data_IF_228262015230
#
_entry.id   IF_228262015230
#
_cell.length_a   1.000
_cell.length_b   1.000
_cell.length_c   1.000
_cell.angle_alpha   90.00
_cell.angle_beta   90.00
_cell.angle_gamma   90.00
#
_symmetry.space_group_name_H-M   'P 1'
#
loop_
_entity.id
_entity.type
_entity.pdbx_description
1 polymer ?
#
# COMPACT_ATOMS: atom_id res chain seq x y z
N UNK A 1 18.57 1.51 -8.77
CA UNK A 1 18.75 2.24 -9.20
C UNK A 1 19.09 3.01 -10.31
N UNK A 2 20.73 3.42 -9.99
CA UNK A 2 21.71 3.88 -10.77
C UNK A 2 22.08 2.80 -11.75
N UNK A 3 22.41 2.93 -12.68
CA UNK A 3 22.75 1.46 -13.16
C UNK A 3 24.67 1.62 -13.73
N UNK A 4 24.74 3.30 -13.81
CA UNK A 4 26.22 3.22 -14.21
C UNK A 4 26.55 5.12 -14.24
N UNK A 5 27.65 5.76 -14.19
CA UNK A 5 28.17 6.76 -14.45
C UNK A 5 28.62 6.67 -15.44
N UNK A 6 28.33 7.81 -16.21
CA UNK A 6 29.29 8.04 -17.44
C UNK A 6 31.15 8.31 -17.43
N UNK A 7 31.51 7.69 -18.03
CA UNK A 7 33.06 7.71 -18.37
C UNK A 7 33.89 9.16 -18.13
N UNK A 8 32.72 10.14 -18.59
CA UNK A 8 33.18 11.51 -18.34
C UNK A 8 33.33 12.46 -17.38
N UNK A 9 32.75 11.50 -15.95
CA UNK A 9 32.42 11.99 -14.92
C UNK A 9 32.95 11.33 -13.57
N UNK A 10 33.57 10.03 -14.23
CA UNK A 10 34.64 9.08 -13.43
C UNK A 10 35.82 10.05 -11.87
N UNK A 11 36.08 10.94 -12.78
CA UNK A 11 37.34 11.94 -11.23
C UNK A 11 36.33 12.30 -10.08
N UNK A 12 34.98 12.51 -10.72
CA UNK A 12 34.06 12.93 -9.39
C UNK A 12 33.05 12.22 -8.76
N UNK A 13 33.15 10.57 -9.03
CA UNK A 13 31.90 9.55 -9.01
C UNK A 13 32.14 9.48 -7.90
N UNK A 14 33.01 9.52 -6.82
CA UNK A 14 32.62 9.46 -5.18
C UNK A 14 32.25 10.58 -4.90
N UNK A 15 32.54 11.86 -4.98
CA UNK A 15 31.55 12.77 -4.83
C UNK A 15 30.42 12.97 -4.84
N UNK A 16 29.87 12.73 -6.27
CA UNK A 16 28.14 12.37 -6.86
C UNK A 16 27.61 12.11 -5.53
N UNK A 17 28.49 10.06 -5.56
CA UNK A 17 28.00 9.12 -4.39
C UNK A 17 27.99 9.66 -3.34
N UNK A 18 28.09 10.46 -2.74
CA UNK A 18 28.47 10.69 -1.13
C UNK A 18 26.99 11.81 -1.51
N UNK A 19 27.32 12.63 -2.19
CA UNK A 19 26.17 13.67 -2.39
C UNK A 19 24.62 13.04 -2.19
N UNK A 20 24.85 12.26 -2.92
CA UNK A 20 23.34 10.99 -3.12
C UNK A 20 23.00 10.62 -1.97
N UNK A 21 23.95 9.79 -1.13
CA UNK A 21 23.55 9.05 -0.20
C UNK A 21 23.52 9.71 1.25
N UNK A 22 24.09 10.65 1.08
CA UNK A 22 23.78 11.90 2.05
C UNK A 22 22.51 12.65 1.97
N UNK A 23 22.07 13.21 1.04
CA UNK A 23 20.70 13.47 0.82
C UNK A 23 19.63 12.01 1.25
N UNK A 24 20.03 11.47 0.36
CA UNK A 24 19.08 10.37 1.37
C UNK A 24 18.96 10.12 2.54
N UNK A 25 20.04 9.94 3.34
CA UNK A 25 20.60 9.18 4.92
C UNK A 25 19.64 10.95 5.71
N UNK A 26 19.93 11.77 5.38
CA UNK A 26 19.15 13.17 5.82
C UNK A 26 17.69 12.83 5.70
N UNK A 27 17.37 12.09 4.88
CA UNK A 27 15.91 12.20 5.13
C UNK A 27 15.18 10.69 5.97
N UNK A 28 16.44 9.99 5.87
CA UNK A 28 15.72 9.16 7.07
C UNK A 28 15.66 8.84 8.27
N UNK A 29 13.79 8.44 8.69
CA UNK A 29 13.38 8.75 9.90
C UNK A 29 12.93 9.60 10.53
N UNK A 30 12.60 10.29 9.62
CA UNK A 30 11.94 12.06 9.87
C UNK A 30 10.59 12.43 10.37
N UNK A 31 9.61 10.96 9.51
CA UNK A 31 8.58 10.43 10.49
C UNK A 31 7.83 9.65 9.70
N UNK A 32 7.70 8.77 10.91
CA UNK A 32 6.96 7.17 10.94
C UNK A 32 5.71 7.45 11.14
N UNK A 33 4.86 6.62 9.98
CA UNK A 33 3.53 6.75 10.01
C UNK A 33 3.02 5.05 10.20
N UNK A 34 2.25 4.37 10.65
CA UNK A 34 1.51 3.33 10.85
C UNK A 34 0.49 3.01 9.67
N UNK A 35 0.08 2.15 9.90
CA UNK A 35 -1.06 1.32 9.06
C UNK A 35 -2.43 2.48 8.60
N UNK A 36 -2.94 2.49 10.32
CA UNK A 36 -4.31 3.04 10.54
C UNK A 36 -4.11 5.01 9.81
N UNK A 37 -2.30 5.01 10.07
CA UNK A 37 -2.48 6.90 9.58
C UNK A 37 -2.70 6.75 7.84
N UNK A 38 -2.46 5.36 7.71
CA UNK A 38 -2.62 5.80 6.52
C UNK A 38 -3.88 5.69 5.55
N UNK A 39 -4.82 4.99 6.12
CA UNK A 39 -6.42 4.31 5.66
C UNK A 39 -7.44 5.42 6.49
N UNK A 40 -7.51 5.46 8.05
CA UNK A 40 -8.15 5.86 8.42
C UNK A 40 -9.36 6.66 8.26
N UNK A 41 -9.37 7.48 7.59
CA UNK A 41 -9.56 8.57 6.64
C UNK A 41 -10.57 8.47 5.43
N UNK A 42 -10.53 7.17 4.63
CA UNK A 42 -11.12 6.10 3.95
C UNK A 42 -12.39 6.18 4.04
N UNK A 43 -13.43 6.38 3.35
CA UNK A 43 -14.65 5.64 3.71
C UNK A 43 -15.22 4.47 3.79
N UNK A 44 -15.22 4.11 4.93
CA UNK A 44 -15.72 2.60 5.07
C UNK A 44 -16.37 2.01 3.93
N UNK A 45 -16.25 0.59 3.86
CA UNK A 45 -16.64 -0.30 2.99
C UNK A 45 -16.59 -1.48 3.49
N UNK A 46 -17.40 -2.70 2.86
CA UNK A 46 -17.74 -4.02 3.91
C UNK A 46 -17.43 -4.76 2.75
N UNK A 47 -17.07 -6.22 3.13
CA UNK A 47 -16.65 -7.40 2.69
C UNK A 47 -17.52 -7.76 0.93
N UNK A 48 -16.79 -7.77 0.18
CA UNK A 48 -17.69 -7.78 -0.90
C UNK A 48 -18.13 -9.66 -1.15
N UNK A 49 -19.98 -10.12 -1.33
CA UNK A 49 -19.89 -10.95 -0.78
C UNK A 49 -21.06 -11.93 -1.95
N UNK A 50 -20.99 -10.54 -3.25
CA UNK A 50 -21.27 -11.31 -4.30
C UNK A 50 -20.83 -11.65 -5.71
N UNK A 51 -20.88 -13.19 -5.82
CA UNK A 51 -19.69 -13.72 -6.73
C UNK A 51 -19.91 -13.25 -8.15
N UNK A 52 -18.92 -13.52 -8.98
CA UNK A 52 -18.75 -12.79 -10.53
C UNK A 52 -19.84 -11.86 -10.57
N UNK A 53 -19.55 -10.80 -10.18
CA UNK A 53 -20.04 -9.07 -9.94
C UNK A 53 -19.68 -8.57 -10.00
N UNK A 54 -17.83 -8.75 -10.15
CA UNK A 54 -16.79 -7.90 -9.97
C UNK A 54 -16.78 -6.23 -10.33
N UNK A 55 -17.58 -5.93 -11.67
CA UNK A 55 -17.52 -4.42 -11.88
C UNK A 55 -19.23 -3.70 -10.88
N UNK A 56 -19.50 -4.82 -10.70
CA UNK A 56 -21.15 -4.01 -9.62
C UNK A 56 -20.25 -2.93 -8.60
N UNK A 57 -20.39 -1.72 -8.48
CA UNK A 57 -20.33 -1.15 -7.58
C UNK A 57 -21.25 -0.56 -6.75
N UNK A 58 -20.84 -0.10 -5.49
CA UNK A 58 -22.22 0.23 -4.72
C UNK A 58 -21.81 1.24 -3.32
N UNK A 59 -22.63 2.38 -2.45
CA UNK A 59 -21.51 2.32 -1.31
C UNK A 59 -21.01 1.58 -0.27
N UNK A 60 -21.74 0.22 -0.48
CA UNK A 60 -21.20 -0.69 0.34
C UNK A 60 -20.19 -1.68 0.39
N UNK A 61 -19.52 -1.53 -1.00
CA UNK A 61 -18.17 -2.34 -1.51
C UNK A 61 -17.32 -1.66 -2.12
N UNK A 62 -18.00 -0.26 -2.23
CA UNK A 62 -16.69 1.08 -2.80
C UNK A 62 -16.84 0.87 -4.38
N UNK A 63 -16.06 2.25 -4.93
CA UNK A 63 -16.41 2.30 -6.17
C UNK A 63 -14.72 2.67 -7.07
N UNK A 64 -14.87 2.67 -8.28
CA UNK A 64 -13.86 2.82 -8.95
C UNK A 64 -13.55 4.27 -8.76
N UNK A 65 -14.50 4.90 -9.04
CA UNK A 65 -14.51 6.60 -9.16
C UNK A 65 -15.71 6.88 -8.07
N UNK A 66 -15.46 6.65 -6.75
CA UNK A 66 -15.92 6.94 -5.67
C UNK A 66 -15.64 8.83 -5.28
N UNK A 67 -16.65 9.35 -4.03
CA UNK A 67 -17.20 10.59 -3.40
C UNK A 67 -15.91 11.02 -3.52
N UNK A 68 -15.63 12.71 -3.18
CA UNK A 68 -15.04 13.11 -2.90
C UNK A 68 -14.65 13.62 -1.32
N UNK A 69 -13.17 13.54 -0.93
CA UNK A 69 -13.14 13.74 0.35
C UNK A 69 -12.37 14.93 0.81
N UNK A 70 -12.16 15.46 2.03
CA UNK A 70 -11.56 16.29 2.98
C UNK A 70 -10.02 15.36 3.05
N UNK A 71 -9.10 15.58 2.45
CA UNK A 71 -7.72 15.48 2.79
C UNK A 71 -6.61 16.63 3.43
N UNK A 72 -7.46 16.07 4.71
CA UNK A 72 -6.16 16.99 5.83
C UNK A 72 -5.58 16.13 6.80
N UNK A 73 -5.59 15.07 6.38
CA UNK A 73 -4.22 13.92 7.69
C UNK A 73 -2.72 14.17 7.27
N UNK A 74 -2.11 14.23 8.47
CA UNK A 74 -0.52 14.11 7.96
C UNK A 74 -0.25 13.01 6.77
N UNK A 75 -1.03 12.21 7.21
CA UNK A 75 -0.21 11.21 6.24
C UNK A 75 -0.99 11.47 4.75
N UNK A 76 -1.94 11.91 4.47
CA UNK A 76 -2.82 12.56 3.30
C UNK A 76 -1.99 13.52 2.62
N UNK A 77 -1.70 14.64 3.66
CA UNK A 77 -0.75 15.79 3.28
C UNK A 77 0.87 14.88 2.74
N UNK A 78 1.44 14.01 3.01
CA UNK A 78 2.61 13.99 2.83
C UNK A 78 2.39 13.34 0.78
N UNK A 79 1.43 12.13 1.15
CA UNK A 79 1.68 11.60 -0.59
C UNK A 79 0.28 12.11 -1.47
N UNK A 80 0.23 13.01 -1.11
CA UNK A 80 -0.11 14.14 -2.06
C UNK A 80 0.55 15.83 -1.90
N UNK A 81 1.43 16.18 -1.79
CA UNK A 81 2.58 16.90 -2.04
C UNK A 81 1.84 18.39 -1.28
N UNK A 82 1.38 18.24 0.32
CA UNK A 82 1.47 19.31 1.16
C UNK A 82 0.01 19.52 0.41
N UNK A 83 -0.98 19.15 -0.54
CA UNK A 83 -2.50 20.14 -0.91
C UNK A 83 -3.30 19.35 0.05
N UNK A 84 -4.15 20.40 0.06
CA UNK A 84 -5.08 20.55 1.84
C UNK A 84 -6.38 20.68 0.72
N UNK A 85 -7.45 20.28 0.52
CA UNK A 85 -8.75 19.96 0.41
C UNK A 85 -9.23 18.86 -0.36
N UNK A 86 -10.54 18.73 -1.07
CA UNK A 86 -11.22 18.03 -1.92
C UNK A 86 -10.43 16.87 -2.99
N UNK A 87 -10.54 15.54 -2.61
CA UNK A 87 -9.73 15.29 -3.81
C UNK A 87 -11.05 13.53 -4.00
N UNK A 88 -10.99 13.49 -5.12
CA UNK A 88 -11.52 12.01 -5.08
C UNK A 88 -11.15 10.40 -4.98
N UNK A 89 -11.73 9.71 -4.53
CA UNK A 89 -11.77 8.20 -3.61
C UNK A 89 -11.51 7.47 -4.92
N UNK A 90 -10.31 7.39 -5.38
CA UNK A 90 -10.43 6.76 -6.71
C UNK A 90 -9.62 4.73 -6.52
N UNK A 91 -10.44 3.78 -7.09
CA UNK A 91 -9.98 2.49 -7.15
C UNK A 91 -10.01 1.97 -5.18
N UNK A 92 -11.19 2.41 -4.35
CA UNK A 92 -11.38 1.98 -3.26
C UNK A 92 -12.56 0.97 -3.47
N UNK A 93 -12.29 -0.43 -3.67
CA UNK A 93 -13.04 -1.56 -4.15
C UNK A 93 -12.83 -2.71 -2.73
N UNK A 94 -14.07 -3.06 -2.63
CA UNK A 94 -13.61 -4.89 -1.77
C UNK A 94 -13.76 -5.68 -2.46
N UNK A 95 -13.12 -6.67 -2.49
CA UNK A 95 -12.32 -7.77 -3.06
C UNK A 95 -13.88 -9.34 -2.91
N UNK A 96 -13.92 -9.68 -3.86
CA UNK A 96 -15.12 -10.42 -3.26
C UNK A 96 -14.25 -11.42 -2.59
N UNK A 97 -15.13 -12.12 -1.14
CA UNK A 97 -14.96 -12.98 0.05
C UNK A 97 -15.99 -13.84 0.18
N UNK A 98 -15.75 -15.44 0.41
CA UNK A 98 -16.71 -16.11 0.81
C UNK A 98 -16.77 -15.99 1.70
N UNK A 99 -18.07 -17.05 2.42
CA UNK A 99 -18.48 -16.44 4.15
C UNK A 99 -17.59 -17.06 4.91
N UNK A 100 -16.50 -18.28 4.27
CA UNK A 100 -15.53 -19.16 5.26
C UNK A 100 -14.76 -17.86 5.28
N UNK A 101 -14.29 -16.94 4.80
CA UNK A 101 -13.19 -16.28 4.48
C UNK A 101 -13.73 -15.03 5.47
N UNK A 102 -14.96 -14.90 5.32
CA UNK A 102 -15.31 -13.68 6.13
C UNK A 102 -15.44 -14.01 7.76
N UNK A 103 -15.80 -14.91 8.13
CA UNK A 103 -15.55 -16.06 9.50
C UNK A 103 -14.23 -15.49 9.73
N UNK A 104 -13.16 -16.34 8.97
CA UNK A 104 -12.22 -16.37 9.47
C UNK A 104 -11.62 -14.89 9.80
N UNK A 105 -11.82 -13.97 8.87
CA UNK A 105 -11.22 -12.30 8.98
C UNK A 105 -12.48 -11.91 10.58
N UNK A 106 -13.23 -12.02 10.51
CA UNK A 106 -13.83 -11.39 12.07
C UNK A 106 -13.69 -12.60 12.87
N UNK A 107 -13.34 -13.87 13.53
CA UNK A 107 -12.15 -14.49 14.55
C UNK A 107 -10.91 -13.86 14.99
N UNK A 108 -10.15 -13.22 13.77
CA UNK A 108 -8.79 -12.86 14.49
C UNK A 108 -8.86 -11.97 14.59
N UNK A 109 -8.42 -11.18 15.62
CA UNK A 109 -7.94 -10.06 16.50
C UNK A 109 -6.71 -9.47 15.39
N UNK A 110 -6.44 -8.25 15.56
CA UNK A 110 -5.12 -7.56 15.05
C UNK A 110 -3.80 -8.06 15.35
N UNK A 111 -2.85 -8.33 14.28
CA UNK A 111 -1.40 -9.14 14.76
C UNK A 111 -1.74 -11.03 14.62
N UNK A 112 -3.22 -11.32 14.47
CA UNK A 112 -3.17 -12.75 14.29
C UNK A 112 -3.15 -13.39 13.06
N UNK A 113 -2.66 -14.34 13.08
CA UNK A 113 -1.97 -15.54 11.77
C UNK A 113 -2.94 -16.80 11.50
N UNK A 114 -2.61 -17.37 10.54
CA UNK A 114 -3.05 -19.02 10.29
C UNK A 114 -2.93 -19.49 11.07
N UNK A 115 -2.06 -19.49 12.06
CA UNK A 115 -2.00 -20.55 13.58
C UNK A 115 -2.83 -19.92 14.66
N UNK A 116 -3.38 -19.04 14.55
CA UNK A 116 -4.24 -18.27 15.70
C UNK A 116 -5.61 -19.58 16.44
N UNK A 117 -5.63 -19.68 17.18
CA UNK A 117 -6.17 -20.38 17.83
C UNK A 117 -7.64 -20.36 17.76
N UNK A 118 -8.33 -19.58 17.48
CA UNK A 118 -9.48 -18.52 17.10
C UNK A 118 -10.00 -19.10 15.75
N UNK A 119 -9.61 -19.69 14.92
CA UNK A 119 -9.75 -19.78 13.66
C UNK A 119 -9.41 -21.52 13.20
N UNK A 120 -8.52 -21.86 13.92
CA UNK A 120 -8.53 -23.55 13.69
C UNK A 120 -8.91 -24.24 13.16
N UNK A 121 -10.33 -24.42 13.62
CA UNK A 121 -11.83 -24.74 13.41
C UNK A 121 -11.84 -25.17 11.99
N UNK A 122 -11.85 -23.93 11.40
CA UNK A 122 -12.23 -23.47 9.97
C UNK A 122 -11.48 -23.33 9.05
N UNK A 123 -10.03 -23.17 9.67
CA UNK A 123 -8.67 -23.02 8.25
C UNK A 123 -8.56 -23.91 7.10
N UNK A 124 -9.09 -23.68 6.39
CA UNK A 124 -8.91 -24.69 5.06
C UNK A 124 -7.01 -25.23 5.28
N UNK A 125 -6.26 -24.41 5.54
CA UNK A 125 -5.09 -24.31 5.39
C UNK A 125 -4.53 -25.31 6.53
N UNK A 126 -5.27 -26.19 7.60
CA UNK A 126 -4.29 -26.45 9.01
C UNK A 126 -3.29 -27.43 8.88
N UNK A 127 -3.64 -28.60 7.64
CA UNK A 127 -2.70 -29.27 7.32
C UNK A 127 -1.43 -28.63 6.56
N UNK A 128 -1.61 -27.75 6.16
CA UNK A 128 -0.02 -27.19 5.72
C UNK A 128 0.26 -26.28 6.12
N UNK A 129 0.14 -26.11 7.51
CA UNK A 129 0.81 -25.21 8.38
C UNK A 129 2.22 -25.11 8.46
N UNK A 130 2.78 -25.76 8.01
CA UNK A 130 4.25 -25.94 8.23
C UNK A 130 4.63 -24.88 6.37
N UNK A 131 3.70 -25.07 5.95
CA UNK A 131 4.09 -24.21 4.91
C UNK A 131 3.25 -22.86 4.86
N UNK A 132 2.28 -22.87 4.95
CA UNK A 132 1.18 -21.24 4.98
C UNK A 132 0.94 -20.93 6.18
N UNK A 133 2.31 -20.68 7.24
CA UNK A 133 2.15 -20.14 8.28
C UNK A 133 1.58 -18.18 8.54
N UNK A 134 2.02 -17.74 7.32
CA UNK A 134 1.48 -16.27 7.15
C UNK A 134 0.31 -16.52 5.75
N UNK A 135 -0.29 -17.37 5.89
CA UNK A 135 -1.48 -17.35 4.90
C UNK A 135 -2.52 -16.44 5.08
N UNK A 136 -3.23 -16.46 6.13
CA UNK A 136 -4.11 -15.56 6.66
C UNK A 136 -2.79 -14.46 8.01
N UNK A 137 -3.16 -13.42 7.75
CA UNK A 137 -2.25 -12.43 8.69
C UNK A 137 -3.40 -11.09 8.60
N UNK A 138 -4.02 -10.57 9.72
CA UNK A 138 -4.64 -9.48 10.46
C UNK A 138 -4.06 -8.33 10.73
N UNK A 139 -4.18 -7.38 9.98
CA UNK A 139 -2.93 -6.15 10.22
C UNK A 139 -3.03 -5.56 11.52
N UNK A 140 -1.70 -5.29 11.98
CA UNK A 140 -1.67 -4.37 13.24
C UNK A 140 -2.33 -2.85 12.79
N UNK A 141 -3.14 -2.14 13.29
CA UNK A 141 -3.20 -0.68 13.12
C UNK A 141 -1.87 0.14 13.42
N UNK A 142 -1.33 0.09 14.50
CA UNK A 142 -0.53 1.15 15.16
C UNK A 142 1.07 0.93 14.58
N UNK A 143 1.04 -0.29 13.96
CA UNK A 143 2.42 -0.67 13.58
C UNK A 143 2.38 -0.21 11.82
N UNK A 144 4.00 -0.05 11.46
CA UNK A 144 4.01 0.03 9.65
C UNK A 144 3.16 -1.11 9.05
N UNK A 145 2.68 -0.87 8.15
CA UNK A 145 1.83 -2.41 7.17
C UNK A 145 3.30 -3.04 7.02
N UNK A 146 2.62 -4.42 6.55
CA UNK A 146 3.52 -5.83 5.97
C UNK A 146 3.28 -5.05 3.94
N UNK A 147 5.05 -4.89 3.95
CA UNK A 147 5.41 -5.19 2.56
C UNK A 147 4.16 -5.46 1.36
N UNK A 148 3.34 -4.34 0.88
CA UNK A 148 2.53 -4.62 -0.28
C UNK A 148 3.21 -5.56 -1.42
N UNK A 149 2.58 -6.24 -2.24
CA UNK A 149 2.85 -7.40 -2.82
C UNK A 149 1.81 -7.51 -3.95
N UNK A 150 2.15 -7.62 -5.04
CA UNK A 150 1.66 -8.23 -6.36
C UNK A 150 0.89 -9.01 -6.09
N UNK A 151 1.09 -10.38 -5.23
CA UNK A 151 0.07 -11.67 -4.68
C UNK A 151 -0.99 -11.17 -4.37
N UNK A 152 -1.15 -9.46 -4.06
CA UNK A 152 -2.56 -9.04 -3.69
C UNK A 152 -3.47 -9.50 -4.82
N UNK A 153 -2.72 -9.72 -5.96
CA UNK A 153 -3.47 -9.67 -7.78
C UNK A 153 -4.20 -10.99 -7.08
N UNK A 154 -4.02 -12.61 -6.56
CA UNK A 154 -4.79 -13.57 -6.49
C UNK A 154 -5.46 -13.54 -5.10
N UNK A 155 -5.08 -13.22 -3.81
CA UNK A 155 -5.93 -13.25 -2.71
C UNK A 155 -5.38 -11.67 -1.80
N UNK A 156 -6.30 -11.34 -1.31
CA UNK A 156 -5.45 -10.39 0.12
C UNK A 156 -5.43 -11.01 1.50
N UNK A 157 -5.22 -12.66 1.45
CA UNK A 157 -5.17 -13.33 3.22
C UNK A 157 -4.26 -13.08 4.03
N UNK A 158 -3.33 -12.30 3.85
CA UNK A 158 -2.16 -11.53 4.61
C UNK A 158 -2.02 -9.92 4.68
N UNK A 159 -3.34 -9.49 4.22
CA UNK A 159 -3.77 -8.38 4.28
C UNK A 159 -5.11 -7.68 4.50
N UNK A 160 -5.39 -8.49 5.76
CA UNK A 160 -7.19 -8.53 6.19
C UNK A 160 -6.77 -7.33 7.24
N UNK A 161 -7.98 -6.50 6.83
CA UNK A 161 -8.21 -4.99 7.39
C UNK A 161 -8.37 -5.13 8.75
N UNK A 162 -7.84 -4.12 9.81
CA UNK A 162 -7.42 -4.18 11.36
C UNK A 162 -9.24 -4.37 12.08
N UNK A 163 -10.05 -3.80 11.02
CA UNK A 163 -11.14 -3.24 11.59
C UNK A 163 -12.38 -4.03 11.06
N UNK A 164 -12.14 -4.43 9.73
CA UNK A 164 -13.27 -5.17 9.26
C UNK A 164 -13.05 -6.76 8.78
N UNK A 165 -14.02 -7.56 8.30
CA UNK A 165 -13.45 -8.38 7.91
C UNK A 165 -13.17 -8.73 6.48
N UNK A 166 -13.07 -7.97 5.80
CA UNK A 166 -12.06 -7.92 4.64
C UNK A 166 -10.57 -7.98 3.97
N UNK A 167 -9.81 -7.84 3.04
CA UNK A 167 -8.73 -7.89 2.45
C UNK A 167 -8.70 -6.06 2.91
N UNK A 168 -7.63 -5.53 2.57
CA UNK A 168 -7.52 -3.69 1.80
C UNK A 168 -7.68 -3.93 0.46
N UNK A 169 -8.56 -2.64 0.57
CA UNK A 169 -8.99 -2.55 -0.53
C UNK A 169 -7.88 -1.99 -1.24
N UNK A 170 -7.79 -1.83 -2.99
CA UNK A 170 -6.57 -1.35 -3.41
C UNK A 170 -6.13 0.25 -3.23
N UNK A 171 -7.03 0.43 -3.00
CA UNK A 171 -6.59 2.31 -2.85
C UNK A 171 -6.27 2.41 -1.46
N UNK A 172 -6.42 1.24 -0.29
CA UNK A 172 -5.70 0.84 0.95
C UNK A 172 -4.54 1.37 0.75
N UNK A 173 -4.20 0.02 -0.52
CA UNK A 173 -2.36 -0.43 -0.70
C UNK A 173 -1.71 -0.06 -1.09
N UNK A 174 -2.76 1.14 -2.04
CA UNK A 174 -1.86 2.10 -2.76
C UNK A 174 -1.41 3.04 -1.69
N UNK A 175 -2.24 3.44 -1.04
CA UNK A 175 -2.01 4.76 -0.10
C UNK A 175 -0.75 3.96 1.04
N UNK A 176 -0.96 2.75 1.24
CA UNK A 176 0.84 1.89 2.19
C UNK A 176 1.57 2.26 1.21
N UNK A 177 1.67 2.01 -0.23
CA UNK A 177 2.84 2.12 -0.78
C UNK A 177 2.93 3.28 -1.24
N UNK A 178 2.14 4.55 -0.89
CA UNK A 178 2.86 5.86 -1.02
C UNK A 178 2.12 6.42 -1.89
N UNK A 179 1.24 6.14 -2.98
CA UNK A 179 0.76 6.36 -4.20
C UNK A 179 -0.11 7.58 -3.66
N UNK A 180 -0.24 8.74 -4.46
CA UNK A 180 -0.82 10.35 -4.37
C UNK A 180 -2.60 9.51 -4.66
N UNK A 181 -3.69 10.30 -3.85
CA UNK A 181 -5.25 9.95 -3.97
C UNK A 181 -5.89 10.33 -5.13
N UNK A 182 -4.95 11.05 -6.08
CA UNK A 182 -5.31 11.34 -7.62
C UNK A 182 -4.43 10.17 -8.69
N UNK A 183 -4.13 9.60 -8.40
CA UNK A 183 -3.36 8.34 -8.97
C UNK A 183 -4.78 7.81 -9.22
N UNK A 184 -4.99 7.36 -10.76
CA UNK A 184 -5.98 6.70 -11.25
C UNK A 184 -5.35 5.07 -11.95
N UNK A 185 -5.57 3.68 -11.43
CA UNK A 185 -5.40 2.88 -11.78
C UNK A 185 -6.32 2.62 -12.53
N UNK A 186 -5.92 1.83 -13.99
CA UNK A 186 -6.14 1.17 -15.40
C UNK A 186 -6.22 -0.01 -15.72
N UNK A 187 -7.49 -0.92 -15.76
CA UNK A 187 -7.83 -2.18 -16.04
C UNK A 187 -8.19 -3.09 -15.06
N UNK A 188 -8.42 -4.02 -14.83
CA UNK A 188 -9.32 -4.90 -13.49
C UNK A 188 -9.24 -4.39 -11.94
N UNK A 189 -9.88 -5.02 -11.67
CA UNK A 189 -9.31 -4.50 -10.12
C UNK A 189 -8.30 -5.57 -9.47
N UNK A 190 -8.11 -7.00 -10.26
CA UNK A 190 -6.91 -7.55 -9.72
C UNK A 190 -5.97 -6.68 -10.39
N UNK A 191 -6.00 -6.42 -11.51
CA UNK A 191 -4.85 -5.21 -12.49
C UNK A 191 -4.28 -4.29 -11.17
N UNK A 192 -4.75 -4.08 -10.49
CA UNK A 192 -4.91 -2.62 -9.84
C UNK A 192 -3.34 -2.77 -8.57
N UNK A 193 -3.68 -4.19 -8.44
CA UNK A 193 -3.14 -4.78 -7.03
C UNK A 193 -2.21 -5.12 -7.77
N UNK A 194 -2.05 -5.93 -9.07
CA UNK A 194 -0.42 -6.02 -9.19
C UNK A 194 0.21 -5.09 -9.78
N UNK A 195 -0.37 -3.98 -9.99
CA UNK A 195 0.19 -2.74 -10.08
C UNK A 195 0.97 -2.01 -9.05
N UNK A 196 -0.13 -1.96 -8.16
CA UNK A 196 0.80 -1.14 -6.49
C UNK A 196 1.53 -1.73 -5.83
N UNK A 197 1.25 -3.45 -6.01
CA UNK A 197 2.68 -4.65 -5.97
C UNK A 197 3.78 -4.37 -6.08
N UNK A 198 3.73 -4.30 -7.41
CA UNK A 198 5.39 -4.16 -8.43
C UNK A 198 5.86 -2.46 -8.36
N UNK A 199 4.99 -1.84 -8.05
CA UNK A 199 5.45 -0.67 -8.43
C UNK A 199 6.73 -0.01 -7.18
N UNK A 200 7.46 0.20 -7.42
CA UNK A 200 8.35 1.69 -6.13
C UNK A 200 7.64 1.98 -5.79
N UNK A 201 7.46 2.83 -4.57
CA UNK A 201 6.94 3.51 -3.66
C UNK A 201 7.07 4.93 -4.14
N UNK A 202 5.94 5.75 -4.92
CA UNK A 202 6.28 7.36 -5.16
C UNK A 202 7.14 8.04 -4.22
N UNK A 203 6.91 8.13 -2.69
CA UNK A 203 7.85 8.53 -1.87
C UNK A 203 9.36 8.26 -1.75
N UNK A 204 9.32 6.90 -1.77
CA UNK A 204 10.74 6.65 -1.97
C UNK A 204 11.34 7.69 -3.29
N UNK A 205 11.01 7.31 -4.64
CA UNK A 205 10.97 7.92 -5.86
C UNK A 205 11.53 9.05 -5.20
N UNK A 206 10.48 10.07 -4.84
CA UNK A 206 10.57 11.50 -4.38
C UNK A 206 12.28 11.51 -4.19
N UNK A 207 12.47 11.04 -2.76
CA UNK A 207 13.58 10.69 -1.81
C UNK A 207 14.97 10.53 -2.73
N UNK A 208 15.23 9.95 -3.99
CA UNK A 208 15.71 9.56 -4.59
C UNK A 208 16.04 10.82 -5.77
N UNK A 209 14.73 11.11 -6.45
CA UNK A 209 14.65 12.26 -6.98
C UNK A 209 15.52 13.34 -6.40
N UNK A 210 15.22 13.70 -5.24
CA UNK A 210 16.15 14.70 -4.21
C UNK A 210 17.50 14.84 -4.26
N UNK A 211 18.07 13.50 -4.27
CA UNK A 211 19.35 13.52 -4.24
C UNK A 211 20.04 13.45 -6.10
N UNK A 212 19.11 13.05 -7.00
CA UNK A 212 19.36 13.08 -8.37
C UNK A 212 19.37 14.59 -8.61
N UNK A 213 18.42 15.43 -8.09
CA UNK A 213 18.48 16.64 -8.50
C UNK A 213 19.84 17.31 -7.75
N UNK A 214 20.34 17.34 -6.94
CA UNK A 214 21.73 17.56 -5.97
C UNK A 214 22.82 17.25 -6.92
N UNK A 215 23.04 16.20 -7.56
CA UNK A 215 23.57 15.83 -8.57
C UNK A 215 23.62 16.62 -9.43
N UNK A 216 22.74 16.47 -10.43
CA UNK A 216 22.61 17.29 -11.49
C UNK A 216 22.90 19.04 -11.34
N UNK A 217 22.27 19.52 -10.61
CA UNK A 217 22.71 20.95 -10.17
C UNK A 217 24.61 20.76 -10.35
N UNK A 218 25.27 19.81 -9.75
CA UNK A 218 26.49 19.98 -9.17
C UNK A 218 27.23 19.59 -10.71
N UNK A 219 26.57 18.87 -11.57
CA UNK A 219 27.48 18.88 -13.21
C UNK A 219 26.93 19.72 -13.94
N UNK A 220 25.79 20.11 -13.79
CA UNK A 220 25.30 21.40 -14.55
C UNK A 220 25.62 23.04 -14.06
N UNK A 221 25.74 23.23 -13.33
CA UNK A 221 26.06 24.65 -11.99
C UNK A 221 24.81 25.24 -12.50
N UNK A 222 23.78 24.63 -12.15
CA UNK A 222 22.68 25.51 -11.68
C UNK A 222 21.80 25.31 -10.60
#
# INVERSE_FOLDING_TARGET
FIVGVHSKYEGILDELQNLFIDTIHGEKGKVNFCLWDAIFDLPEIEAKTAQNRTYYECKRWGYTYGQFIDMCTPYAKLINNGYVGKMPVLNHKSKYNNTRDIEIYSRLLPGEKSDAESIKDINPYKNRAGIFKDKFYKLLPNEPCKTITAHMYYDCHMYIHPYSARGLSPREAARVQGFPDDYLFLGTPNEWYRQIGNAVSPLLARVLGKGLKNILKRIYRV
#
